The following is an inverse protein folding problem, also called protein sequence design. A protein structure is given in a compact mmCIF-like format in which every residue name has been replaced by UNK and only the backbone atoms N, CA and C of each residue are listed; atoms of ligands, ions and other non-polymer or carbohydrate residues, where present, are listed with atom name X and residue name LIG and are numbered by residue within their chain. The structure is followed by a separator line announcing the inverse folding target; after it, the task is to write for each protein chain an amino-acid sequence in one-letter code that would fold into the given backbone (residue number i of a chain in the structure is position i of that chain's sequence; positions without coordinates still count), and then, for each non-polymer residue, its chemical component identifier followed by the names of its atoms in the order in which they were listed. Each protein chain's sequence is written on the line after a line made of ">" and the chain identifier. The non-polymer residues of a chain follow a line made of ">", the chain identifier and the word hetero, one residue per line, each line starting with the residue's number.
data_IF_501811019824
#
_entry.id   IF_501811019824
#
_cell.length_a   1.000
_cell.length_b   1.000
_cell.length_c   1.000
_cell.angle_alpha   90.00
_cell.angle_beta   90.00
_cell.angle_gamma   90.00
#
_symmetry.space_group_name_H-M   'P 1'
#
loop_
_entity.id
_entity.type
_entity.pdbx_description
1 polymer ?
#
# COMPACT_ATOMS: atom_id res chain seq x y z
N UNK A 1 4.94 -2.69 12.31
CA UNK A 1 5.16 -3.04 13.93
C UNK A 1 6.96 -2.90 13.51
N UNK A 2 7.38 -2.56 14.91
CA UNK A 2 8.96 -2.31 15.00
C UNK A 2 9.61 -3.74 14.51
N UNK A 3 9.80 -4.08 14.04
CA UNK A 3 10.07 -5.66 13.44
C UNK A 3 9.99 -5.96 12.27
N UNK A 4 9.95 -5.10 10.73
CA UNK A 4 10.38 -5.18 9.67
C UNK A 4 11.75 -4.70 9.11
N UNK A 5 12.26 -5.60 8.28
CA UNK A 5 13.36 -6.42 8.17
C UNK A 5 14.31 -5.10 8.11
N UNK A 6 13.88 -3.90 7.04
CA UNK A 6 14.85 -2.45 7.29
C UNK A 6 14.51 -1.40 8.75
N UNK A 7 13.65 -1.51 9.26
CA UNK A 7 13.20 -0.69 11.06
C UNK A 7 15.05 -0.58 11.47
N UNK A 8 15.38 -1.74 11.79
CA UNK A 8 16.81 -1.73 12.52
C UNK A 8 18.09 -0.85 12.15
N UNK A 9 17.75 -1.28 10.65
CA UNK A 9 19.24 -0.96 9.72
C UNK A 9 18.88 1.25 9.80
N UNK A 10 17.65 1.30 9.54
CA UNK A 10 16.99 2.97 9.32
C UNK A 10 17.47 3.30 10.52
N UNK A 11 17.00 2.98 12.21
CA UNK A 11 17.43 3.18 12.88
C UNK A 11 19.27 3.06 13.64
N UNK A 12 19.59 1.78 12.94
CA UNK A 12 20.91 2.69 13.17
C UNK A 12 21.42 3.82 12.44
N UNK A 13 21.03 3.97 11.47
CA UNK A 13 21.29 5.11 10.66
C UNK A 13 21.17 6.03 11.48
N UNK A 14 19.77 6.44 11.63
CA UNK A 14 19.36 7.66 12.55
C UNK A 14 20.48 7.72 13.84
N UNK A 15 21.06 7.21 14.62
CA UNK A 15 21.95 7.01 15.69
C UNK A 15 23.31 7.45 15.27
N UNK A 16 23.49 6.65 14.51
CA UNK A 16 24.84 6.98 13.70
C UNK A 16 25.19 8.66 13.96
N UNK A 17 23.90 9.36 12.84
CA UNK A 17 23.95 10.42 12.23
C UNK A 17 23.69 11.25 13.56
N UNK A 18 23.21 11.04 14.45
CA UNK A 18 23.08 11.85 15.88
C UNK A 18 24.36 11.61 16.27
N UNK A 19 25.24 10.60 16.37
CA UNK A 19 27.02 10.35 17.04
C UNK A 19 27.67 11.14 16.40
N UNK A 20 27.73 11.25 15.07
CA UNK A 20 28.92 12.10 14.08
C UNK A 20 28.09 13.52 14.30
N UNK A 21 27.48 13.70 14.40
CA UNK A 21 26.45 15.48 15.01
C UNK A 21 27.00 16.01 16.23
N UNK A 22 26.91 14.88 17.16
CA UNK A 22 27.55 15.77 18.66
C UNK A 22 28.78 15.37 18.84
N UNK A 23 29.54 14.47 17.74
CA UNK A 23 30.90 14.38 17.71
C UNK A 23 31.65 15.89 17.12
N UNK A 24 31.03 16.13 15.74
CA UNK A 24 31.70 17.45 14.93
C UNK A 24 30.79 18.21 15.69
N UNK A 25 30.14 18.49 16.58
CA UNK A 25 29.82 19.77 17.27
C UNK A 25 30.45 19.59 18.57
N UNK A 26 30.90 19.37 19.24
CA UNK A 26 31.84 18.83 20.50
C UNK A 26 30.96 18.36 21.76
N UNK A 27 29.44 18.56 21.33
CA UNK A 27 28.78 17.55 22.59
C UNK A 27 28.90 16.60 23.21
N UNK A 28 29.87 15.82 22.53
CA UNK A 28 30.02 13.95 23.38
C UNK A 28 31.60 13.64 23.40
N UNK A 29 32.00 14.96 23.67
CA UNK A 29 33.42 14.71 23.64
C UNK A 29 34.10 13.84 24.79
N UNK A 30 33.10 13.62 25.87
CA UNK A 30 33.58 12.81 26.91
C UNK A 30 33.25 11.29 26.86
N UNK A 31 32.17 10.79 25.52
CA UNK A 31 32.43 9.39 24.82
C UNK A 31 33.54 9.40 24.49
N UNK A 32 33.87 8.43 24.39
CA UNK A 32 35.02 7.45 23.45
C UNK A 32 34.83 7.32 22.14
N UNK A 33 35.85 7.47 21.59
CA UNK A 33 35.73 7.42 19.74
C UNK A 33 35.84 6.26 19.65
N UNK A 34 35.48 5.13 20.47
CA UNK A 34 35.75 3.54 20.60
C UNK A 34 34.30 3.25 20.57
N UNK A 35 33.10 4.58 21.10
CA UNK A 35 31.76 4.15 21.19
C UNK A 35 31.33 4.19 19.53
N UNK A 36 31.26 3.14 18.89
CA UNK A 36 31.07 3.34 17.60
C UNK A 36 29.70 2.25 17.33
N UNK A 37 28.84 2.57 16.88
CA UNK A 37 27.40 1.31 16.50
C UNK A 37 28.44 1.04 15.20
N UNK A 38 28.25 -0.14 14.65
CA UNK A 38 28.82 -1.04 13.51
C UNK A 38 27.61 -1.35 12.97
N UNK A 39 27.61 -2.20 11.94
CA UNK A 39 26.27 -2.99 11.10
C UNK A 39 26.74 -4.45 11.89
N UNK A 40 28.10 -4.75 12.20
CA UNK A 40 27.85 -5.94 13.06
C UNK A 40 27.23 -5.93 14.11
N UNK A 41 26.47 -5.00 14.70
CA UNK A 41 25.55 -5.14 15.76
C UNK A 41 24.18 -5.69 15.43
N UNK A 42 24.27 -5.55 13.83
CA UNK A 42 22.77 -6.30 13.30
C UNK A 42 23.07 -7.62 12.48
N UNK A 43 24.05 -8.15 13.10
CA UNK A 43 24.85 -9.56 12.72
C UNK A 43 24.26 -10.97 13.56
N UNK A 44 24.09 -10.52 15.02
CA UNK A 44 23.43 -11.87 15.92
C UNK A 44 22.14 -11.20 16.42
N UNK A 45 21.22 -10.78 15.05
CA UNK A 45 19.70 -11.50 15.42
C UNK A 45 19.83 -12.62 14.20
N UNK A 46 19.48 -13.27 14.30
CA UNK A 46 19.03 -14.63 12.99
C UNK A 46 18.25 -13.79 12.06
N UNK A 47 18.23 -13.35 11.28
CA UNK A 47 17.30 -12.60 10.42
C UNK A 47 15.77 -13.06 10.28
N UNK A 48 15.33 -12.98 11.11
CA UNK A 48 13.68 -13.42 10.63
C UNK A 48 13.89 -13.47 8.90
N UNK A 49 13.12 -14.53 8.47
CA UNK A 49 13.20 -14.64 7.52
C UNK A 49 12.54 -13.78 6.66
N UNK A 50 13.00 -12.67 6.33
CA UNK A 50 13.08 -11.39 5.43
C UNK A 50 11.23 -12.16 4.78
N UNK A 51 10.42 -11.29 4.93
CA UNK A 51 9.27 -12.02 3.85
C UNK A 51 9.62 -11.66 3.02
N UNK A 52 9.74 -12.17 1.79
CA UNK A 52 9.78 -11.35 0.70
C UNK A 52 8.56 -10.68 0.14
N UNK A 53 8.24 -9.19 0.08
CA UNK A 53 7.18 -8.36 -0.43
C UNK A 53 6.60 -9.28 -2.01
N UNK A 54 7.65 -9.59 -2.35
CA UNK A 54 7.38 -10.64 -3.62
C UNK A 54 6.53 -11.56 -3.49
N UNK A 55 6.95 -12.47 -2.21
CA UNK A 55 6.09 -13.78 -1.72
C UNK A 55 4.40 -13.68 -2.20
N UNK A 56 3.61 -14.20 -3.16
CA UNK A 56 2.23 -14.38 -2.81
C UNK A 56 1.66 -14.37 -1.62
N UNK A 57 1.37 -13.35 -0.78
CA UNK A 57 0.02 -14.00 0.11
C UNK A 57 -1.29 -14.44 -0.14
N UNK A 58 -1.73 -15.10 0.87
CA UNK A 58 -3.77 -15.28 0.54
C UNK A 58 -3.95 -14.37 -0.23
N UNK A 59 -5.32 -14.37 -0.92
CA UNK A 59 -6.32 -13.16 -1.52
C UNK A 59 -6.85 -12.67 -0.24
N UNK A 60 -7.01 -11.36 -0.28
CA UNK A 60 -7.88 -10.89 0.72
C UNK A 60 -9.53 -10.89 0.58
N UNK A 61 -10.21 -11.01 1.36
CA UNK A 61 -11.89 -11.61 0.70
C UNK A 61 -12.39 -9.69 0.54
N UNK A 62 -12.11 -9.71 -0.34
CA UNK A 62 -12.81 -7.83 -1.43
C UNK A 62 -13.93 -7.98 -1.19
N UNK A 63 -15.06 -9.11 -0.95
CA UNK A 63 -16.72 -9.03 -0.79
C UNK A 63 -16.65 -7.94 0.88
N UNK A 64 -16.04 -9.22 1.39
CA UNK A 64 -16.76 -8.48 2.83
C UNK A 64 -15.69 -7.04 3.38
N UNK A 65 -15.02 -6.72 2.83
CA UNK A 65 -13.68 -5.32 2.62
C UNK A 65 -14.85 -4.56 2.01
N UNK A 66 -15.62 -4.83 1.00
CA UNK A 66 -16.32 -3.83 0.17
C UNK A 66 -17.73 -3.49 0.91
N UNK A 67 -17.90 -4.29 1.86
CA UNK A 67 -19.37 -4.44 2.16
C UNK A 67 -19.31 -3.62 3.46
N UNK A 68 -18.07 -3.46 4.31
CA UNK A 68 -17.52 -2.89 5.63
C UNK A 68 -17.23 -1.69 5.09
N UNK A 69 -16.66 -0.78 3.73
CA UNK A 69 -16.22 0.52 3.50
C UNK A 69 -16.77 1.33 4.00
N UNK A 70 -17.94 1.69 4.60
CA UNK A 70 -18.73 2.36 5.80
C UNK A 70 -17.71 2.41 7.07
N UNK A 71 -17.21 1.81 7.53
CA UNK A 71 -16.01 1.73 9.00
C UNK A 71 -14.94 2.42 8.50
N UNK A 72 -14.77 2.88 7.88
CA UNK A 72 -13.61 3.67 7.50
C UNK A 72 -13.49 5.30 8.02
N UNK A 73 -15.28 5.51 7.80
CA UNK A 73 -15.34 6.86 8.69
C UNK A 73 -15.33 6.84 10.31
N UNK A 74 -13.79 7.77 10.26
CA UNK A 74 -13.59 8.15 11.50
C UNK A 74 -14.68 8.87 12.54
N UNK A 75 -14.49 8.87 13.55
CA UNK A 75 -15.27 9.19 14.94
C UNK A 75 -14.69 10.52 15.50
N UNK A 76 -13.98 11.55 14.47
CA UNK A 76 -13.26 12.67 15.25
C UNK A 76 -13.66 13.88 15.76
N UNK A 77 -13.72 14.00 16.80
CA UNK A 77 -14.15 15.57 17.62
C UNK A 77 -13.57 16.54 16.66
N UNK A 78 -14.16 18.03 16.38
CA UNK A 78 -13.98 18.98 15.77
C UNK A 78 -12.16 19.00 15.79
N UNK A 79 -11.74 19.49 17.21
CA UNK A 79 -10.84 20.01 16.89
C UNK A 79 -9.38 19.00 16.61
N UNK A 80 -10.27 17.85 16.47
CA UNK A 80 -8.90 16.96 15.91
C UNK A 80 -8.96 17.27 14.31
N UNK A 81 -9.75 17.80 13.52
CA UNK A 81 -10.22 17.48 12.30
C UNK A 81 -9.12 18.67 11.76
N UNK A 82 -9.16 18.86 10.31
CA UNK A 82 -8.11 19.78 9.63
C UNK A 82 -9.71 20.84 9.37
N UNK A 83 -9.03 21.60 9.41
CA UNK A 83 -10.31 23.42 9.13
C UNK A 83 -10.94 23.30 7.70
N UNK A 84 -12.27 22.70 8.08
CA UNK A 84 -13.21 22.74 7.12
C UNK A 84 -13.15 21.49 6.76
N UNK A 85 -12.52 20.40 7.51
CA UNK A 85 -13.11 18.90 6.83
C UNK A 85 -14.00 18.50 7.89
N UNK A 86 -14.95 17.35 7.53
CA UNK A 86 -15.76 16.65 8.19
C UNK A 86 -15.49 15.34 8.36
N UNK A 87 -16.03 14.88 9.35
CA UNK A 87 -15.43 13.10 9.37
C UNK A 87 -15.64 12.74 8.06
N UNK A 88 -16.99 13.23 7.28
CA UNK A 88 -17.64 12.57 5.81
C UNK A 88 -16.29 12.59 5.02
N UNK A 89 -15.33 13.91 4.80
CA UNK A 89 -14.58 13.80 3.93
C UNK A 89 -13.51 13.51 4.12
N UNK A 90 -13.07 13.14 5.58
CA UNK A 90 -12.18 11.83 6.37
C UNK A 90 -12.58 10.17 5.89
N UNK A 91 -13.83 9.75 5.57
CA UNK A 91 -14.52 8.85 5.10
C UNK A 91 -13.82 8.65 3.95
N UNK A 92 -14.13 9.74 2.73
CA UNK A 92 -14.44 9.85 1.24
C UNK A 92 -13.12 9.15 0.77
N UNK A 93 -12.10 10.10 1.61
CA UNK A 93 -10.71 10.06 1.48
C UNK A 93 -9.79 8.36 1.75
N UNK A 94 -10.48 8.27 2.74
CA UNK A 94 -10.01 6.67 3.09
C UNK A 94 -10.48 5.55 2.35
N UNK A 95 -11.44 5.46 2.11
CA UNK A 95 -12.16 4.91 1.33
C UNK A 95 -11.53 4.95 -0.44
N UNK A 96 -11.71 5.93 -0.93
CA UNK A 96 -11.10 6.24 -2.05
C UNK A 96 -9.35 5.97 -2.46
N UNK A 97 -9.04 5.62 -1.38
CA UNK A 97 -7.76 5.08 -0.96
C UNK A 97 -7.84 3.45 -1.48
N UNK A 98 -8.43 3.22 -0.75
CA UNK A 98 -8.92 1.58 -0.30
C UNK A 98 -9.43 1.00 -2.34
N UNK A 99 -10.25 1.82 -2.25
CA UNK A 99 -10.44 1.35 -3.72
C UNK A 99 -9.62 1.11 -4.61
N UNK A 100 -8.81 2.32 -4.68
CA UNK A 100 -7.35 2.34 -5.82
C UNK A 100 -6.45 1.54 -5.73
N UNK A 101 -6.54 0.96 -4.33
CA UNK A 101 -5.21 0.04 -3.77
C UNK A 101 -6.33 -1.54 -4.24
N UNK A 102 -7.29 -1.25 -4.40
CA UNK A 102 -8.04 -2.98 -4.30
C UNK A 102 -8.25 -2.82 -6.13
N UNK A 103 -8.47 -1.52 -6.81
CA UNK A 103 -9.04 -1.87 -8.23
C UNK A 103 -7.63 -1.59 -9.28
N UNK A 104 -6.72 -1.14 -8.64
CA UNK A 104 -5.30 -0.99 -9.54
C UNK A 104 -4.11 -1.90 -9.05
N UNK A 105 -4.11 -2.82 -8.07
CA UNK A 105 -2.55 -3.29 -7.53
C UNK A 105 -1.69 -2.36 -7.39
N UNK A 106 -2.19 -1.10 -7.20
CA UNK A 106 -0.55 -0.32 -6.84
C UNK A 106 -0.17 -0.44 -5.87
N UNK A 107 1.04 0.18 -5.27
CA UNK A 107 1.69 0.00 -4.48
C UNK A 107 0.82 1.31 -3.34
N UNK A 108 0.56 0.88 -2.26
CA UNK A 108 0.01 2.38 -1.03
C UNK A 108 0.94 3.80 -1.48
N UNK A 109 2.06 3.32 -1.48
CA UNK A 109 2.90 4.95 -1.75
C UNK A 109 2.42 4.97 -3.05
N UNK A 110 2.51 4.88 -4.00
CA UNK A 110 2.02 5.03 -5.64
C UNK A 110 0.30 5.72 -5.80
N UNK A 111 -0.35 4.79 -4.92
CA UNK A 111 -1.92 5.50 -4.47
C UNK A 111 -1.79 6.70 -3.89
N UNK A 112 -1.52 7.08 -2.56
CA UNK A 112 -0.88 8.35 -1.81
C UNK A 112 -0.49 9.59 -1.95
N UNK A 113 0.40 8.97 -3.40
CA UNK A 113 1.14 10.27 -3.98
C UNK A 113 0.31 10.49 -5.21
N UNK A 114 -0.70 10.05 -5.81
CA UNK A 114 -1.31 10.16 -7.15
C UNK A 114 -1.57 12.16 -6.60
N UNK A 115 -1.58 12.91 -8.23
CA UNK A 115 -1.67 14.27 -8.13
C UNK A 115 -3.21 13.97 -8.91
N UNK A 116 -3.55 15.49 -8.20
CA UNK A 116 -5.42 15.82 -9.32
C UNK A 116 -5.44 15.57 -10.43
N UNK A 117 -4.35 15.76 -11.07
CA UNK A 117 -4.49 15.61 -12.47
C UNK A 117 -4.15 13.80 -13.28
N UNK A 118 -4.14 13.34 -12.33
CA UNK A 118 -3.74 11.60 -12.55
C UNK A 118 -4.87 10.87 -13.30
N UNK A 119 -5.76 11.90 -13.86
CA UNK A 119 -6.94 10.87 -15.24
C UNK A 119 -6.23 11.49 -16.21
N UNK A 120 -6.23 10.46 -17.59
CA UNK A 120 -6.26 10.89 -18.96
C UNK A 120 -7.32 9.79 -19.59
N UNK A 121 -7.08 9.90 -20.80
CA UNK A 121 -7.94 9.07 -21.84
C UNK A 121 -7.12 8.32 -23.15
N UNK A 122 -6.86 7.61 -23.24
CA UNK A 122 -6.31 6.36 -24.39
C UNK A 122 -6.57 6.84 -25.57
N UNK A 123 -6.38 6.81 -26.61
CA UNK A 123 -6.84 7.22 -28.15
C UNK A 123 -8.31 6.40 -28.09
N UNK A 124 -8.38 5.61 -27.79
CA UNK A 124 -9.76 5.03 -27.57
C UNK A 124 -11.18 5.02 -27.11
N UNK A 125 -10.73 5.86 -25.92
CA UNK A 125 -11.68 7.04 -24.87
C UNK A 125 -11.97 6.32 -23.71
N UNK A 126 -10.94 5.12 -23.47
CA UNK A 126 -10.58 4.28 -22.29
C UNK A 126 -9.88 5.20 -21.16
N UNK A 127 -10.94 5.22 -19.74
CA UNK A 127 -9.81 5.79 -19.36
C UNK A 127 -8.19 5.56 -18.62
N UNK A 128 -7.73 6.12 -18.12
CA UNK A 128 -5.89 5.82 -18.04
C UNK A 128 -5.66 6.50 -16.60
N UNK A 129 -5.35 5.63 -15.89
CA UNK A 129 -4.10 6.68 -14.41
C UNK A 129 -3.00 6.63 -14.39
N UNK A 130 -2.57 7.84 -14.57
CA UNK A 130 -1.13 8.67 -14.60
C UNK A 130 -0.74 8.29 -13.10
N UNK A 131 0.58 7.85 -12.51
CA UNK A 131 1.01 7.42 -11.36
C UNK A 131 2.52 7.37 -11.61
N UNK A 132 3.24 7.41 -10.42
CA UNK A 132 4.35 7.56 -10.70
C UNK A 132 5.07 6.05 -9.60
N UNK A 133 5.38 5.36 -10.51
CA UNK A 133 6.41 4.28 -9.82
C UNK A 133 7.74 4.83 -9.11
N UNK A 134 7.90 4.86 -8.23
CA UNK A 134 8.88 5.70 -6.92
C UNK A 134 9.39 4.35 -6.66
N UNK A 135 9.32 3.18 -6.44
CA UNK A 135 10.00 2.36 -6.51
C UNK A 135 11.36 2.46 -7.33
N UNK A 136 11.02 2.25 -8.52
CA UNK A 136 11.97 2.16 -9.75
C UNK A 136 12.29 3.55 -9.98
N UNK A 137 12.11 4.64 -10.25
CA UNK A 137 12.09 5.52 -10.29
C UNK A 137 11.61 5.88 -11.62
N UNK A 138 10.36 5.85 -12.09
CA UNK A 138 9.74 5.81 -13.37
C UNK A 138 8.17 6.96 -13.30
N UNK A 139 8.28 8.27 -14.14
CA UNK A 139 7.34 8.73 -13.82
C UNK A 139 6.29 8.50 -14.75
N UNK A 140 5.19 9.50 -14.93
CA UNK A 140 4.19 9.09 -15.80
C UNK A 140 3.78 7.62 -16.06
N UNK A 141 3.43 7.17 -15.56
CA UNK A 141 3.50 5.85 -15.85
C UNK A 141 2.06 5.41 -16.09
N UNK A 142 1.59 4.97 -17.13
CA UNK A 142 -0.22 5.12 -17.70
C UNK A 142 -0.86 3.02 -17.55
N UNK A 143 -1.66 3.75 -17.06
CA UNK A 143 -2.55 2.01 -16.28
C UNK A 143 -4.24 2.51 -16.90
N UNK A 144 -4.89 1.54 -17.70
CA UNK A 144 -5.86 1.31 -18.18
C UNK A 144 -6.65 0.87 -17.09
N UNK A 145 -7.91 1.48 -16.60
CA UNK A 145 -8.56 1.36 -15.70
C UNK A 145 -9.91 1.14 -16.03
N UNK A 146 -11.13 1.02 -15.11
CA UNK A 146 -12.64 0.88 -15.34
C UNK A 146 -13.00 2.85 -15.00
N UNK A 147 -14.18 2.35 -16.01
CA UNK A 147 -14.78 3.41 -15.88
C UNK A 147 -15.46 3.37 -13.97
N UNK A 148 -15.45 2.57 -13.67
CA UNK A 148 -16.22 2.86 -12.36
C UNK A 148 -15.07 3.43 -11.40
N UNK A 149 -13.39 2.62 -11.61
CA UNK A 149 -12.59 3.38 -10.74
C UNK A 149 -12.45 5.11 -11.21
N UNK A 150 -12.50 5.27 -12.52
CA UNK A 150 -12.57 6.50 -12.44
C UNK A 150 -13.30 7.90 -12.43
N UNK A 151 -14.70 7.19 -12.28
CA UNK A 151 -15.51 7.89 -11.53
C UNK A 151 -15.53 8.17 -10.23
N UNK A 152 -14.89 7.00 -8.94
CA UNK A 152 -14.81 6.93 -7.53
C UNK A 152 -12.96 8.13 -7.76
N UNK A 153 -12.31 8.47 -8.39
CA UNK A 153 -11.32 9.22 -8.51
C UNK A 153 -11.91 10.81 -8.85
N UNK A 154 -12.80 10.85 -10.07
CA UNK A 154 -13.28 12.07 -10.06
C UNK A 154 -14.07 12.83 -8.83
N UNK A 155 -14.80 11.81 -8.56
CA UNK A 155 -15.82 12.25 -7.23
C UNK A 155 -15.32 12.88 -6.15
N UNK A 156 -14.21 11.97 -5.74
CA UNK A 156 -12.79 12.49 -4.58
C UNK A 156 -12.17 13.60 -4.94
N UNK A 157 -11.68 13.79 -6.34
CA UNK A 157 -11.13 14.60 -7.07
C UNK A 157 -12.39 16.40 -6.98
N UNK A 158 -13.20 16.33 -7.01
CA UNK A 158 -14.02 17.56 -6.66
C UNK A 158 -14.03 17.62 -5.53
N UNK A 159 -14.10 16.75 -4.41
CA UNK A 159 -14.35 17.36 -3.30
C UNK A 159 -13.02 17.91 -2.51
N UNK A 160 -11.89 17.22 -2.96
CA UNK A 160 -10.49 17.73 -2.26
C UNK A 160 -10.14 19.20 -3.04
N UNK A 161 -10.97 19.24 -4.22
CA UNK A 161 -10.42 21.41 -4.68
C UNK A 161 -11.51 22.28 -3.91
N UNK A 162 -12.85 21.94 -3.24
CA UNK A 162 -13.66 22.58 -2.44
C UNK A 162 -12.63 22.34 -0.94
N UNK A 163 -12.06 21.62 -0.87
CA UNK A 163 -11.58 21.32 0.99
C UNK A 163 -9.87 21.84 0.74
N UNK A 164 -9.61 22.15 -0.84
CA UNK A 164 -7.73 22.54 -0.85
C UNK A 164 -8.25 23.39 -2.03
N UNK A 165 -8.96 24.77 -2.07
CA UNK A 165 -8.92 25.61 -3.07
C UNK A 165 -6.79 25.97 -3.31
N UNK A 166 -6.87 26.09 -4.72
CA UNK A 166 -5.37 26.62 -4.83
C UNK A 166 -4.17 26.76 -4.33
N UNK A 167 -3.59 25.60 -5.14
CA UNK A 167 -2.02 25.32 -5.50
C UNK A 167 -2.37 24.28 -6.87
N UNK A 168 -1.50 24.83 -7.52
CA UNK A 168 -1.45 23.83 -8.90
C UNK A 168 -0.85 22.75 -9.10
N UNK A 169 -1.26 21.53 -9.83
CA UNK A 169 -0.69 20.46 -9.44
C UNK A 169 -0.80 19.38 -8.08
N UNK A 170 -1.51 19.85 -7.02
CA UNK A 170 -1.83 19.16 -5.91
C UNK A 170 -2.22 18.01 -6.07
N UNK A 171 -1.47 17.06 -4.71
CA UNK A 171 -1.76 15.69 -4.65
C UNK A 171 -3.18 15.44 -4.28
N UNK A 172 -4.03 14.56 -5.23
CA UNK A 172 -5.40 13.93 -4.73
C UNK A 172 -5.38 13.53 -3.35
N UNK A 173 -4.78 13.26 -2.37
CA UNK A 173 -4.60 12.56 -0.87
C UNK A 173 -3.34 13.72 -0.48
N UNK A 174 -4.00 14.78 -0.19
CA UNK A 174 -3.30 15.77 0.60
C UNK A 174 -2.90 15.39 2.07
N UNK A 175 -1.52 15.74 2.88
CA UNK A 175 -1.21 15.18 4.04
C UNK A 175 -2.41 16.49 5.05
N UNK A 176 -3.19 15.67 6.42
CA UNK A 176 -3.80 16.28 7.00
C UNK A 176 -3.28 16.63 8.33
N UNK A 177 -1.67 17.65 8.39
CA UNK A 177 -1.15 17.40 9.28
C UNK A 177 -2.24 19.04 10.16
N UNK A 178 -2.67 18.79 11.48
CA UNK A 178 -3.61 19.79 12.21
C UNK A 178 -2.22 21.53 12.35
N UNK A 179 -1.00 20.88 12.70
CA UNK A 179 0.15 22.20 13.05
C UNK A 179 0.50 22.38 11.43
N UNK A 180 0.78 21.91 10.60
CA UNK A 180 0.70 21.93 8.69
C UNK A 180 -0.31 22.24 7.72
N UNK A 181 -1.41 23.15 8.33
CA UNK A 181 -2.73 23.13 7.49
C UNK A 181 -2.58 23.20 5.77
N UNK A 182 -1.16 23.94 5.69
CA UNK A 182 -1.09 23.90 3.93
C UNK A 182 0.06 23.11 3.84
N UNK A 183 0.58 22.02 3.92
CA UNK A 183 1.55 21.54 3.78
C UNK A 183 1.85 20.81 2.07
N UNK A 184 2.37 21.17 1.23
CA UNK A 184 2.33 20.33 0.15
C UNK A 184 2.88 19.20 -0.32
N UNK A 185 2.45 18.06 0.93
CA UNK A 185 3.08 16.80 0.71
C UNK A 185 1.55 15.80 0.50
N UNK A 186 1.49 14.97 0.44
CA UNK A 186 0.39 14.04 -0.04
C UNK A 186 0.75 13.05 1.06
N UNK A 187 -0.25 12.49 1.54
CA UNK A 187 -1.16 11.60 2.08
C UNK A 187 -0.11 10.23 2.49
N UNK A 188 0.31 9.86 3.51
CA UNK A 188 1.46 8.82 3.69
C UNK A 188 0.81 7.05 3.78
N UNK A 189 1.72 6.68 3.18
CA UNK A 189 1.35 5.03 3.01
C UNK A 189 1.32 4.52 4.39
N UNK A 190 1.97 4.85 5.39
CA UNK A 190 2.43 4.50 6.64
C UNK A 190 1.20 4.54 7.70
N UNK A 191 0.63 6.28 6.94
CA UNK A 191 -0.91 6.46 8.29
C UNK A 191 -1.76 6.05 7.61
N UNK A 192 -1.99 5.49 6.16
CA UNK A 192 -3.10 4.70 5.70
C UNK A 192 -2.88 3.29 6.30
N UNK A 193 -1.49 2.54 5.84
CA UNK A 193 -1.60 1.05 6.92
C UNK A 193 -2.00 1.31 8.38
N UNK A 194 -1.98 2.32 9.14
CA UNK A 194 -2.41 2.01 10.69
C UNK A 194 -4.25 2.32 10.64
N UNK A 195 -4.81 3.24 9.83
CA UNK A 195 -5.68 3.19 9.62
C UNK A 195 -6.86 1.76 8.66
N UNK A 196 -5.91 1.21 7.77
CA UNK A 196 -6.37 0.17 7.46
C UNK A 196 -6.57 -1.12 8.38
N UNK A 197 -5.41 -1.12 9.44
CA UNK A 197 -5.49 -2.15 10.29
C UNK A 197 -6.68 -2.61 11.24
N UNK A 198 -6.65 -0.75 11.61
CA UNK A 198 -7.83 -0.14 12.40
C UNK A 198 -9.13 -0.53 12.11
N UNK A 199 -9.47 -0.33 10.70
CA UNK A 199 -10.37 -0.73 10.22
C UNK A 199 -10.51 -2.29 10.17
N UNK A 200 -10.21 -3.31 9.66
CA UNK A 200 -9.58 -4.82 9.61
C UNK A 200 -10.32 -4.97 10.89
N UNK A 201 -9.76 -4.68 12.25
CA UNK A 201 -10.02 -4.70 12.86
C UNK A 201 -11.36 -4.19 13.76
N UNK A 202 -11.97 -3.48 13.33
CA UNK A 202 -13.36 -3.39 13.38
C UNK A 202 -14.38 -3.89 12.60
N UNK A 203 -14.48 -4.81 11.55
CA UNK A 203 -15.20 -5.71 10.85
C UNK A 203 -15.06 -7.22 11.95
N UNK A 204 -15.96 -7.62 12.27
CA UNK A 204 -16.50 -8.57 13.15
C UNK A 204 -16.48 -9.69 11.95
N UNK A 205 -17.12 -9.77 11.20
CA UNK A 205 -16.84 -10.69 9.94
C UNK A 205 -15.78 -11.51 9.53
N UNK A 206 -14.90 -10.59 9.93
CA UNK A 206 -13.12 -11.10 9.42
C UNK A 206 -12.92 -12.19 10.69
N UNK A 207 -13.61 -11.79 11.77
CA UNK A 207 -12.72 -12.16 13.10
C UNK A 207 -12.49 -14.07 13.14
N UNK A 208 -13.79 -14.39 12.60
CA UNK A 208 -14.22 -15.96 11.90
C UNK A 208 -12.33 -16.68 11.41
N UNK A 209 -11.91 -15.52 10.32
CA UNK A 209 -11.48 -15.81 8.96
C UNK A 209 -9.72 -15.95 9.67
N UNK A 210 -9.54 -15.00 10.52
CA UNK A 210 -8.30 -14.41 11.06
C UNK A 210 -7.68 -15.38 11.90
N UNK A 211 -6.60 -16.04 11.67
CA UNK A 211 -5.82 -17.17 12.27
C UNK A 211 -5.50 -16.11 13.79
N UNK A 212 -5.94 -16.75 14.87
CA UNK A 212 -5.70 -15.85 16.50
C UNK A 212 -5.51 -16.97 17.35
N UNK A 213 -5.26 -16.84 18.66
CA UNK A 213 -5.52 -17.62 19.64
C UNK A 213 -6.95 -18.02 19.73
N UNK A 214 -8.29 -17.33 19.93
CA UNK A 214 -9.28 -17.35 19.74
C UNK A 214 -9.71 -18.45 18.65
N UNK A 215 -9.44 -17.89 17.43
CA UNK A 215 -9.83 -19.07 16.13
C UNK A 215 -8.38 -18.97 15.57
N UNK A 216 -8.04 -20.40 16.36
CA UNK A 216 -6.69 -20.80 15.68
C UNK A 216 -7.11 -21.68 14.12
N UNK A 217 -8.10 -22.16 14.04
CA UNK A 217 -8.37 -22.75 12.52
C UNK A 217 -8.87 -21.64 11.41
N UNK A 218 -8.44 -20.39 11.70
CA UNK A 218 -8.31 -18.86 10.70
C UNK A 218 -7.59 -19.28 9.76
N UNK A 219 -7.93 -18.73 8.28
CA UNK A 219 -7.38 -18.96 7.28
C UNK A 219 -6.65 -18.33 6.93
N UNK A 220 -6.43 -16.60 7.32
CA UNK A 220 -5.77 -15.72 7.20
C UNK A 220 -5.30 -15.40 8.28
N UNK A 221 -3.69 -14.97 7.79
CA UNK A 221 -3.13 -14.81 8.99
C UNK A 221 -2.90 -13.40 9.08
N UNK A 222 -3.17 -13.04 10.01
CA UNK A 222 -2.99 -11.54 10.52
C UNK A 222 -2.00 -10.56 10.04
N UNK A 223 -0.76 -11.36 9.76
CA UNK A 223 0.41 -10.29 9.97
C UNK A 223 0.26 -10.05 7.87
N UNK A 224 -0.50 -10.92 7.31
CA UNK A 224 -0.92 -10.83 6.19
C UNK A 224 -1.87 -9.65 5.63
N UNK A 225 -2.83 -9.02 6.44
CA UNK A 225 -4.00 -8.26 6.43
C UNK A 225 -3.46 -6.87 6.89
N UNK A 226 -2.82 -6.35 5.65
CA UNK A 226 -2.21 -4.93 5.22
C UNK A 226 -2.39 -4.32 4.31
N UNK A 227 -2.58 -2.99 4.24
CA UNK A 227 -2.69 -2.65 2.54
C UNK A 227 -2.01 -2.82 1.34
N UNK A 228 -0.67 -3.39 1.85
CA UNK A 228 -0.11 -3.71 0.94
C UNK A 228 -0.19 -4.93 -0.48
N UNK A 229 -1.31 -6.31 0.51
CA UNK A 229 -1.73 -7.31 0.12
C UNK A 229 -2.55 -7.49 -0.75
N UNK A 230 -3.17 -5.95 -0.74
CA UNK A 230 -4.59 -5.97 -1.36
C UNK A 230 -3.87 -5.85 -3.21
N UNK A 231 -2.63 -5.20 -3.52
CA UNK A 231 -1.85 -5.74 -4.70
C UNK A 231 -1.49 -6.62 -4.97
N UNK A 232 -1.25 -7.96 -3.68
CA UNK A 232 -1.05 -9.44 -3.88
C UNK A 232 -2.27 -10.06 -4.52
N UNK A 233 -3.50 -9.73 -3.96
CA UNK A 233 -4.88 -10.15 -4.03
C UNK A 233 -5.19 -9.58 -5.53
N UNK A 234 -5.22 -8.41 -5.97
CA UNK A 234 -5.24 -8.01 -7.26
C UNK A 234 -4.34 -8.62 -8.29
N UNK A 235 -3.17 -8.77 -8.04
CA UNK A 235 -2.34 -9.66 -9.03
C UNK A 235 -2.71 -11.36 -9.15
N UNK A 236 -3.27 -11.92 -7.90
CA UNK A 236 -3.77 -13.13 -7.91
C UNK A 236 -5.20 -13.35 -8.95
N UNK A 237 -5.99 -12.56 -8.55
CA UNK A 237 -7.27 -12.38 -9.60
C UNK A 237 -7.12 -12.32 -10.70
N UNK A 238 -6.28 -11.64 -11.41
CA UNK A 238 -6.11 -11.53 -12.48
C UNK A 238 -5.36 -12.97 -13.25
N UNK A 239 -4.20 -13.62 -12.10
CA UNK A 239 -3.48 -14.94 -12.87
C UNK A 239 -4.51 -15.53 -12.77
N UNK A 240 -5.85 -15.80 -12.10
CA UNK A 240 -6.55 -16.96 -11.98
C UNK A 240 -7.72 -16.66 -13.02
N UNK A 241 -7.96 -15.45 -13.38
CA UNK A 241 -8.64 -15.36 -14.44
C UNK A 241 -8.12 -15.42 -16.04
N UNK A 242 -6.56 -15.85 -15.76
CA UNK A 242 -6.13 -16.53 -16.77
C UNK A 242 -5.06 -15.02 -17.82
N UNK A 243 -5.07 -13.78 -16.99
CA UNK A 243 -4.19 -12.85 -17.76
C UNK A 243 -3.00 -13.45 -18.06
N UNK A 244 -2.48 -13.14 -19.15
CA UNK A 244 -1.28 -13.95 -19.40
C UNK A 244 0.10 -13.19 -18.45
N UNK A 245 1.03 -13.60 -18.31
CA UNK A 245 2.20 -13.59 -17.08
C UNK A 245 3.19 -12.33 -17.42
N UNK A 246 3.17 -12.12 -18.36
CA UNK A 246 4.05 -10.90 -19.38
C UNK A 246 2.99 -9.61 -19.46
N UNK A 247 1.53 -9.92 -19.80
CA UNK A 247 0.52 -8.52 -19.55
C UNK A 247 0.37 -8.17 -17.87
N UNK A 248 0.28 -9.26 -17.19
CA UNK A 248 0.16 -8.80 -15.68
C UNK A 248 1.16 -8.50 -15.51
N UNK A 249 2.39 -8.89 -15.58
CA UNK A 249 4.29 -8.25 -15.43
C UNK A 249 3.78 -6.77 -16.11
N UNK A 250 3.64 -6.83 -17.34
CA UNK A 250 3.20 -5.65 -17.66
C UNK A 250 1.94 -4.16 -17.00
N UNK A 251 1.11 -4.90 -16.47
CA UNK A 251 -0.13 -4.15 -15.33
C UNK A 251 0.80 -3.91 -14.27
N UNK A 252 1.40 -4.96 -13.20
CA UNK A 252 1.85 -4.57 -12.36
C UNK A 252 3.13 -3.66 -11.81
N UNK A 253 3.45 -3.00 -13.44
CA UNK A 253 4.70 -2.37 -13.93
C UNK A 253 6.04 -3.38 -13.26
N UNK A 254 5.85 -4.65 -13.70
CA UNK A 254 7.06 -5.50 -12.77
C UNK A 254 8.44 -5.20 -14.01
N UNK A 255 9.87 -5.15 -13.90
CA UNK A 255 11.04 -5.50 -14.76
C UNK A 255 11.49 -6.69 -14.32
N UNK A 256 10.68 -7.39 -13.61
CA UNK A 256 11.52 -8.64 -14.07
C UNK A 256 9.99 -10.38 -13.93
N UNK A 257 9.93 -10.45 -14.61
CA UNK A 257 8.46 -11.43 -15.17
C UNK A 257 8.96 -12.79 -14.16
N UNK A 258 10.01 -13.05 -12.95
CA UNK A 258 9.87 -13.72 -11.94
C UNK A 258 9.29 -13.23 -10.68
N UNK A 259 9.05 -12.17 -10.79
CA UNK A 259 8.78 -11.47 -10.24
C UNK A 259 6.67 -11.83 -9.68
N UNK A 260 6.27 -11.61 -11.18
CA UNK A 260 5.10 -11.97 -11.73
C UNK A 260 5.02 -13.61 -11.41
N UNK A 261 5.60 -14.63 -12.33
CA UNK A 261 5.43 -15.59 -12.18
C UNK A 261 5.12 -16.64 -10.66
N UNK A 262 5.71 -16.01 -9.86
CA UNK A 262 4.83 -16.40 -8.32
C UNK A 262 3.56 -16.51 -8.06
N UNK A 263 2.84 -15.27 -8.99
CA UNK A 263 1.19 -15.79 -8.68
C UNK A 263 0.86 -17.00 -10.01
N UNK A 264 1.61 -17.58 -10.01
CA UNK A 264 1.19 -18.49 -11.29
C UNK A 264 1.27 -20.30 -10.95
N UNK A 265 1.54 -19.90 -9.68
CA UNK A 265 1.86 -21.37 -8.80
C UNK A 265 1.30 -22.26 -9.87
N UNK A 266 1.02 -23.36 -10.18
CA UNK A 266 0.64 -24.00 -11.29
C UNK A 266 0.39 -25.30 -9.60
N UNK A 267 -1.05 -25.07 -9.17
CA UNK A 267 -1.18 -26.26 -8.09
C UNK A 267 -1.53 -27.61 -8.88
N UNK A 268 -1.83 -28.84 -8.09
CA UNK A 268 -2.21 -29.57 -8.32
C UNK A 268 -3.15 -30.03 -9.46
N UNK A 269 -4.02 -29.57 -9.19
CA UNK A 269 -5.59 -29.23 -9.81
C UNK A 269 -5.24 -28.52 -11.40
N UNK A 270 -4.54 -27.46 -11.64
CA UNK A 270 -4.13 -27.12 -13.17
C UNK A 270 -3.11 -28.24 -13.73
N UNK A 271 -2.09 -28.93 -13.41
CA UNK A 271 -1.25 -29.85 -13.90
C UNK A 271 -2.58 -30.92 -14.06
N UNK A 272 -3.77 -31.26 -13.75
CA UNK A 272 -4.00 -32.41 -14.09
C UNK A 272 -5.03 -31.90 -15.16
N UNK A 273 -5.32 -31.00 -14.88
CA UNK A 273 -6.40 -30.05 -15.87
C UNK A 273 -5.42 -30.30 -17.32
N UNK A 274 -4.64 -29.67 -17.23
CA UNK A 274 -3.23 -29.96 -18.95
C UNK A 274 -3.35 -31.14 -19.01
N UNK A 275 -2.98 -32.20 -18.04
CA UNK A 275 -2.82 -33.88 -18.63
C UNK A 275 -3.99 -34.11 -19.46
N UNK A 276 -5.15 -33.83 -18.23
CA UNK A 276 -6.46 -34.49 -19.15
C UNK A 276 -6.59 -33.82 -20.32
N UNK A 277 -6.26 -32.25 -20.98
CA UNK A 277 -6.48 -31.51 -21.88
C UNK A 277 -5.53 -32.42 -22.99
N UNK A 278 -4.44 -32.57 -22.76
CA UNK A 278 -3.32 -33.14 -23.80
C UNK A 278 -3.67 -34.83 -24.21
N UNK A 279 -4.33 -35.61 -23.04
CA UNK A 279 -4.78 -36.48 -23.38
C UNK A 279 -5.83 -36.50 -24.17
N UNK A 280 -6.55 -35.84 -25.51
CA UNK A 280 -6.98 -36.05 -25.83
C UNK A 280 -6.77 -35.72 -27.33
N UNK A 281 -5.35 -35.15 -27.32
CA UNK A 281 -4.57 -35.29 -29.04
C UNK A 281 -3.76 -36.49 -29.38
#
# INVERSE_FOLDING_TARGET
>A
APYAGQYPESRLWDIKTVLAYGRAAGHIDHVPGSFVFTTAHLKHRAPLPARNDDEPGRALPDEILDHNLALLRPSMKAGHRAQGWTNEDYAQLRQTIYQLLRDTGRRPGEITALRRDCLDVDPGGGPVLIYTNAKANRLDRRLHITAGTAAVITTWRERVRLLRPARGDGYLFPQLHLADPYSDRHFTADAFGVIFRQWIDSIDELTALIRTADHPAGIIDRRDLVAYSLRHTWAQNHADAGTPVDVLAALMDHRNLRSTQTYYRIGHQRKREATTASAGW
#
